data_IF_533867670201
#
_entry.id   IF_533867670201
#
_cell.length_a   1.000
_cell.length_b   1.000
_cell.length_c   1.000
_cell.angle_alpha   90.00
_cell.angle_beta   90.00
_cell.angle_gamma   90.00
#
_symmetry.space_group_name_H-M   'P 1'
#
loop_
_entity.id
_entity.type
_entity.pdbx_description
1 polymer ?
#
# COMPACT_ATOMS: atom_id res chain seq x y z
N UNK A 1 30.85 -13.82 -3.13
CA UNK A 1 29.98 -14.91 -2.50
C UNK A 1 30.45 -16.06 -2.25
N UNK A 2 30.88 -16.42 -1.16
CA UNK A 2 31.30 -18.12 -0.65
C UNK A 2 30.18 -18.98 -0.35
N UNK A 3 30.32 -19.95 -1.08
CA UNK A 3 29.62 -21.43 -0.64
C UNK A 3 30.30 -22.39 -0.01
N UNK A 4 29.29 -22.27 1.46
CA UNK A 4 29.41 -23.65 1.96
C UNK A 4 28.95 -24.80 1.86
N UNK A 5 29.53 -26.19 1.66
CA UNK A 5 28.85 -27.23 1.95
C UNK A 5 29.02 -28.41 1.86
N UNK A 6 28.27 -29.57 2.55
CA UNK A 6 28.84 -31.13 3.02
C UNK A 6 27.99 -31.86 2.15
N UNK A 7 28.94 -32.87 1.59
CA UNK A 7 27.89 -33.66 0.98
C UNK A 7 28.71 -35.07 1.49
N UNK A 8 28.06 -36.22 0.66
CA UNK A 8 28.31 -37.90 0.82
C UNK A 8 28.58 -38.08 -0.55
N UNK A 9 29.78 -38.81 -0.08
CA UNK A 9 30.32 -39.46 -1.54
C UNK A 9 29.83 -40.88 -2.08
N UNK A 10 29.52 -41.71 -3.21
CA UNK A 10 29.36 -42.88 -2.86
C UNK A 10 29.62 -43.79 -2.25
N UNK A 11 30.84 -44.02 -1.39
CA UNK A 11 31.57 -44.45 -0.25
C UNK A 11 30.71 -44.06 1.44
N UNK A 12 30.21 -43.16 1.20
CA UNK A 12 29.33 -42.87 2.37
C UNK A 12 30.07 -41.97 3.43
N UNK A 13 31.48 -41.55 2.81
CA UNK A 13 31.79 -40.28 3.16
C UNK A 13 31.56 -39.00 3.58
N UNK A 14 31.49 -38.51 4.52
CA UNK A 14 31.43 -36.75 4.99
C UNK A 14 32.27 -36.11 4.01
N UNK A 15 32.28 -35.68 3.03
CA UNK A 15 33.10 -34.17 2.41
C UNK A 15 32.46 -32.83 2.79
N UNK A 16 33.36 -31.84 3.62
CA UNK A 16 33.30 -30.53 3.36
C UNK A 16 33.71 -29.98 2.39
N UNK A 17 33.24 -28.65 1.43
CA UNK A 17 33.77 -27.98 -0.02
C UNK A 17 33.37 -26.86 0.69
N UNK A 18 34.38 -25.91 0.37
CA UNK A 18 33.76 -24.21 -0.05
C UNK A 18 34.74 -23.98 -1.14
N UNK A 19 33.67 -22.66 -2.12
CA UNK A 19 33.85 -22.39 -2.95
C UNK A 19 34.23 -21.17 -3.15
N UNK A 20 34.57 -20.05 -3.86
CA UNK A 20 33.94 -18.28 -3.89
C UNK A 20 33.66 -18.46 -5.50
N UNK A 21 32.63 -17.53 -5.72
CA UNK A 21 31.83 -17.22 -6.64
C UNK A 21 31.52 -16.20 -6.81
N UNK A 22 31.48 -15.08 -7.93
CA UNK A 22 30.55 -14.23 -7.84
C UNK A 22 28.75 -13.61 -8.76
N UNK A 23 28.94 -15.22 -9.36
CA UNK A 23 27.74 -15.72 -9.67
C UNK A 23 26.68 -16.27 -9.19
N UNK A 24 25.72 -16.55 -8.67
CA UNK A 24 24.85 -17.13 -8.03
C UNK A 24 24.63 -18.17 -9.33
N UNK A 25 24.19 -18.35 -10.24
CA UNK A 25 23.89 -19.02 -10.77
C UNK A 25 25.15 -20.22 -11.35
N UNK A 26 26.41 -19.77 -11.48
CA UNK A 26 27.50 -20.76 -11.69
C UNK A 26 27.54 -21.26 -9.94
N UNK A 27 27.59 -21.02 -8.85
CA UNK A 27 27.53 -21.85 -7.53
C UNK A 27 26.05 -22.42 -7.91
N UNK A 28 25.33 -22.08 -8.02
CA UNK A 28 24.13 -23.38 -8.24
C UNK A 28 24.56 -24.36 -9.24
N UNK A 29 25.03 -23.87 -10.05
CA UNK A 29 25.83 -25.13 -11.31
C UNK A 29 26.28 -26.21 -10.85
N UNK A 30 27.41 -25.63 -9.67
CA UNK A 30 28.30 -26.23 -8.97
C UNK A 30 27.68 -27.46 -8.13
N UNK A 31 26.54 -26.78 -7.54
CA UNK A 31 25.55 -27.94 -6.40
C UNK A 31 24.97 -29.01 -7.43
N UNK A 32 24.44 -28.36 -8.53
CA UNK A 32 23.70 -29.45 -9.36
C UNK A 32 24.74 -30.65 -9.76
N UNK A 33 26.00 -30.05 -10.01
CA UNK A 33 27.01 -31.12 -10.91
C UNK A 33 27.70 -31.87 -9.96
N UNK A 34 27.33 -31.05 -8.62
CA UNK A 34 27.90 -32.21 -7.35
C UNK A 34 27.14 -33.42 -7.33
N UNK A 35 25.82 -33.10 -7.30
CA UNK A 35 24.80 -34.04 -7.24
C UNK A 35 24.31 -35.17 -8.02
N UNK A 36 24.32 -34.60 -9.69
CA UNK A 36 24.46 -35.42 -10.80
C UNK A 36 26.01 -36.18 -11.13
N UNK A 37 26.81 -35.96 -10.27
CA UNK A 37 27.24 -37.27 -9.85
C UNK A 37 27.79 -38.52 -9.28
N UNK A 38 26.23 -38.56 -8.23
CA UNK A 38 25.78 -39.18 -7.30
C UNK A 38 26.27 -38.80 -6.11
N UNK A 39 26.83 -38.03 -5.82
CA UNK A 39 26.91 -37.34 -4.71
C UNK A 39 26.02 -36.47 -3.48
N UNK A 40 25.53 -37.08 -2.50
CA UNK A 40 24.35 -36.42 -1.75
C UNK A 40 24.72 -35.31 -0.97
N UNK A 41 23.79 -34.22 -0.86
CA UNK A 41 24.11 -33.20 -0.64
C UNK A 41 23.08 -33.21 0.76
N UNK A 42 24.14 -33.05 2.15
CA UNK A 42 23.51 -32.90 3.23
C UNK A 42 23.57 -31.57 3.63
N UNK A 43 23.85 -30.55 3.70
CA UNK A 43 24.07 -29.12 3.53
C UNK A 43 24.73 -28.14 2.62
N UNK A 44 23.94 -26.91 2.23
CA UNK A 44 24.68 -25.99 1.10
C UNK A 44 24.10 -24.81 2.04
N UNK A 45 24.95 -23.85 2.05
CA UNK A 45 25.00 -22.11 2.36
C UNK A 45 25.58 -21.19 1.76
N UNK A 46 25.30 -20.30 1.35
CA UNK A 46 25.72 -19.09 0.61
C UNK A 46 26.11 -17.80 1.82
N UNK A 47 27.10 -17.00 1.67
CA UNK A 47 27.49 -15.77 2.41
C UNK A 47 27.91 -15.00 1.11
N UNK A 48 27.15 -14.13 1.61
CA UNK A 48 27.15 -12.77 1.28
C UNK A 48 27.38 -11.29 1.78
N UNK A 49 28.28 -10.84 1.72
CA UNK A 49 29.14 -9.94 2.87
C UNK A 49 28.45 -10.70 3.98
N UNK A 50 27.75 -10.07 4.91
CA UNK A 50 27.39 -10.23 6.67
C UNK A 50 26.48 -11.32 6.35
N UNK A 51 25.61 -11.48 5.44
CA UNK A 51 24.76 -12.71 5.72
C UNK A 51 24.81 -14.03 4.47
N UNK A 52 24.56 -14.76 5.59
CA UNK A 52 24.42 -16.30 5.62
C UNK A 52 23.28 -17.03 5.60
N UNK A 53 22.77 -17.06 4.16
CA UNK A 53 21.81 -18.11 3.31
C UNK A 53 21.69 -19.35 3.62
N UNK A 54 21.14 -20.53 4.18
CA UNK A 54 20.88 -21.57 3.75
C UNK A 54 20.08 -21.93 2.55
N UNK A 55 20.31 -23.10 2.19
CA UNK A 55 20.22 -23.09 0.26
C UNK A 55 19.53 -24.52 0.99
N UNK A 56 17.95 -24.85 0.22
CA UNK A 56 17.14 -26.20 0.21
C UNK A 56 17.93 -27.33 -0.46
N UNK A 57 18.72 -28.11 -0.10
CA UNK A 57 19.67 -29.09 -0.72
C UNK A 57 18.81 -29.98 -1.81
N UNK A 58 17.43 -30.36 -1.51
CA UNK A 58 16.38 -30.92 -1.91
C UNK A 58 16.21 -30.08 -3.40
N UNK A 59 16.48 -29.09 -3.75
CA UNK A 59 16.33 -28.55 -4.75
C UNK A 59 17.77 -28.47 -5.59
N UNK A 60 18.71 -29.22 -5.20
CA UNK A 60 19.90 -29.66 -6.00
C UNK A 60 19.92 -31.07 -6.05
N UNK A 61 19.25 -32.10 -5.91
CA UNK A 61 19.73 -33.76 -5.40
C UNK A 61 19.18 -34.02 -7.04
N UNK A 62 18.54 -33.25 -7.90
CA UNK A 62 18.47 -33.91 -9.11
C UNK A 62 17.34 -34.58 -9.32
N UNK A 63 16.08 -34.82 -8.36
CA UNK A 63 15.05 -35.07 -8.84
C UNK A 63 14.39 -33.53 -9.50
N UNK A 64 13.32 -34.37 -10.27
CA UNK A 64 12.62 -33.39 -11.00
C UNK A 64 12.20 -32.36 -10.31
N UNK A 65 12.13 -31.22 -9.96
CA UNK A 65 11.33 -30.16 -9.32
C UNK A 65 9.97 -30.20 -10.12
N UNK A 66 9.07 -30.38 -11.11
CA UNK A 66 8.46 -30.37 -11.70
C UNK A 66 6.78 -30.88 -11.23
N UNK A 67 6.91 -32.14 -9.84
CA UNK A 67 5.79 -32.42 -9.02
C UNK A 67 5.67 -31.33 -7.65
N UNK A 68 6.73 -30.39 -7.47
CA UNK A 68 6.75 -29.32 -5.90
C UNK A 68 6.21 -28.01 -7.44
N UNK A 69 6.65 -28.01 -8.55
CA UNK A 69 6.41 -26.53 -9.10
C UNK A 69 5.21 -26.83 -9.55
N UNK A 70 3.95 -28.64 -10.02
CA UNK A 70 3.13 -28.53 -10.22
C UNK A 70 1.76 -27.88 -8.99
N UNK A 71 2.45 -28.98 -8.08
CA UNK A 71 1.69 -28.29 -6.73
C UNK A 71 1.45 -26.98 -6.05
N UNK A 72 3.23 -26.30 -6.19
CA UNK A 72 2.48 -24.68 -6.34
C UNK A 72 1.33 -24.77 -7.22
N UNK A 73 1.35 -24.58 -8.51
CA UNK A 73 0.81 -24.54 -9.55
C UNK A 73 -0.66 -24.55 -9.31
N UNK A 74 -1.17 -25.79 -8.66
CA UNK A 74 -2.45 -26.06 -8.23
C UNK A 74 -2.88 -25.80 -7.23
N UNK A 75 -2.23 -24.98 -5.69
CA UNK A 75 -2.44 -24.35 -5.29
C UNK A 75 -2.68 -22.57 -5.41
N UNK A 76 -1.78 -22.06 -6.19
CA UNK A 76 -2.40 -20.84 -6.99
C UNK A 76 -3.37 -20.68 -7.50
N UNK A 77 -3.68 -21.69 -8.10
CA UNK A 77 -5.11 -22.08 -9.66
C UNK A 77 -6.22 -22.23 -8.37
N UNK A 78 -5.77 -22.83 -7.33
CA UNK A 78 -7.25 -23.14 -6.27
C UNK A 78 -7.38 -21.34 -5.62
N UNK A 79 -6.18 -21.04 -5.31
CA UNK A 79 -6.98 -19.35 -4.80
C UNK A 79 -7.04 -18.61 -6.16
N UNK A 80 -6.82 -18.43 -7.08
CA UNK A 80 -7.33 -17.95 -7.91
C UNK A 80 -8.72 -18.12 -8.78
N UNK A 81 -9.19 -19.48 -8.52
CA UNK A 81 -10.09 -20.14 -8.92
C UNK A 81 -11.69 -19.76 -7.91
N UNK A 82 -11.10 -19.54 -6.34
CA UNK A 82 -11.95 -19.05 -5.45
C UNK A 82 -12.51 -17.51 -5.83
N UNK A 83 -13.33 -17.33 -6.51
CA UNK A 83 -14.28 -16.03 -6.60
C UNK A 83 -14.05 -15.51 -4.54
N UNK A 84 -13.21 -14.94 -4.03
CA UNK A 84 -13.63 -13.82 -3.19
C UNK A 84 -14.46 -13.10 -3.76
N UNK A 85 -15.13 -13.04 -3.18
CA UNK A 85 -16.74 -12.03 -3.59
C UNK A 85 -16.20 -10.37 -3.04
N UNK A 86 -15.71 -10.23 -4.22
CA UNK A 86 -14.75 -8.85 -4.51
C UNK A 86 -16.34 -7.98 -4.98
N UNK A 87 -17.43 -7.93 -5.53
CA UNK A 87 -18.81 -8.08 -5.40
C UNK A 87 -19.19 -7.46 -3.87
N UNK A 88 -18.21 -8.03 -2.96
CA UNK A 88 -19.42 -7.65 -1.36
C UNK A 88 -18.59 -6.76 -0.70
N UNK A 89 -16.98 -7.12 -1.09
CA UNK A 89 -16.21 -6.24 -0.20
C UNK A 89 -16.10 -4.45 -1.43
N UNK A 90 -15.83 -4.28 -2.46
CA UNK A 90 -15.96 -3.20 -3.59
C UNK A 90 -17.58 -2.62 -2.77
N UNK A 91 -18.24 -3.02 -2.79
CA UNK A 91 -20.18 -2.16 -2.44
C UNK A 91 -19.96 -2.05 -0.84
N UNK A 92 -19.10 -2.19 -0.01
CA UNK A 92 -18.95 -2.02 1.59
C UNK A 92 -17.95 -0.78 1.27
N UNK A 93 -16.94 -0.87 0.46
CA UNK A 93 -15.93 0.35 0.24
C UNK A 93 -16.60 1.56 0.01
N UNK A 94 -17.30 1.44 -1.21
CA UNK A 94 -17.83 2.31 -1.86
C UNK A 94 -19.14 2.69 -1.22
N UNK A 95 -19.87 2.01 -0.35
CA UNK A 95 -21.09 2.66 0.93
C UNK A 95 -20.33 3.10 1.38
N UNK A 96 -19.46 2.78 2.18
CA UNK A 96 -18.23 3.94 3.23
C UNK A 96 -17.60 4.65 2.98
N UNK A 97 -17.62 5.11 1.59
CA UNK A 97 -16.65 6.03 0.88
C UNK A 97 -17.83 7.32 0.87
N UNK A 98 -19.54 6.98 -0.09
CA UNK A 98 -20.52 7.62 -0.25
C UNK A 98 -20.57 8.47 1.40
N UNK A 99 -21.08 7.66 2.26
CA UNK A 99 -21.73 8.23 3.33
C UNK A 99 -20.52 8.88 3.96
N UNK A 100 -19.10 8.33 4.35
CA UNK A 100 -18.29 9.52 4.79
C UNK A 100 -17.88 10.88 3.80
N UNK A 101 -18.31 11.06 2.90
CA UNK A 101 -18.54 12.08 1.89
C UNK A 101 -19.89 12.96 1.82
N UNK A 102 -21.02 12.27 2.39
CA UNK A 102 -21.83 12.91 2.07
C UNK A 102 -21.83 13.44 3.69
N UNK A 103 -21.61 13.05 5.01
CA UNK A 103 -21.27 13.47 6.15
C UNK A 103 -20.12 14.54 6.27
N UNK A 104 -19.10 14.55 5.48
CA UNK A 104 -18.31 15.56 5.09
C UNK A 104 -18.71 16.87 4.64
N UNK A 105 -19.71 16.76 3.57
CA UNK A 105 -20.26 18.07 2.66
C UNK A 105 -21.51 18.35 3.86
N UNK A 106 -21.92 17.99 4.63
CA UNK A 106 -22.93 17.80 5.93
C UNK A 106 -22.27 18.74 6.95
N UNK A 107 -20.77 18.23 7.22
CA UNK A 107 -20.01 19.43 8.15
C UNK A 107 -19.26 20.60 7.72
N UNK A 108 -19.48 20.30 6.21
CA UNK A 108 -19.16 21.55 5.95
C UNK A 108 -19.92 23.04 5.78
N UNK A 109 -21.20 22.40 5.10
CA UNK A 109 -22.57 22.80 5.10
C UNK A 109 -22.89 23.91 7.00
N UNK A 110 -22.76 23.30 7.95
CA UNK A 110 -22.75 23.91 9.22
C UNK A 110 -22.02 24.73 9.77
N UNK A 111 -20.17 24.34 9.23
CA UNK A 111 -19.62 25.44 9.49
C UNK A 111 -19.30 26.30 9.11
N UNK A 112 -20.03 26.64 7.45
CA UNK A 112 -20.04 27.87 6.83
C UNK A 112 -21.46 28.29 6.81
N UNK A 113 -22.71 27.92 7.32
CA UNK A 113 -23.88 28.74 7.94
C UNK A 113 -23.49 29.00 8.95
N UNK A 114 -23.04 28.82 10.16
CA UNK A 114 -22.41 29.54 11.48
C UNK A 114 -21.53 30.51 11.14
N UNK A 115 -20.37 30.62 9.83
CA UNK A 115 -19.65 31.90 9.99
C UNK A 115 -20.35 32.31 9.10
N UNK A 116 -21.29 32.41 8.37
CA UNK A 116 -21.89 33.36 7.68
C UNK A 116 -23.22 33.84 8.60
N UNK A 117 -23.86 33.50 9.71
CA UNK A 117 -24.71 34.07 10.30
C UNK A 117 -23.57 35.11 11.35
N UNK A 118 -22.36 34.44 12.09
CA UNK A 118 -21.45 35.12 12.70
C UNK A 118 -20.73 36.40 11.75
N UNK A 119 -21.07 36.45 10.76
CA UNK A 119 -20.36 37.78 9.79
C UNK A 119 -21.40 38.07 9.35
N UNK A 120 -22.48 38.21 9.41
CA UNK A 120 -23.99 38.82 9.28
C UNK A 120 -24.14 39.93 10.60
N UNK A 121 -23.94 39.31 11.67
CA UNK A 121 -24.12 40.02 12.97
C UNK A 121 -22.83 40.99 13.31
N UNK A 122 -21.89 40.97 12.93
CA UNK A 122 -20.78 41.13 12.60
C UNK A 122 -20.99 42.74 11.73
N UNK A 123 -21.45 42.27 10.87
CA UNK A 123 -21.98 43.51 9.33
C UNK A 123 -22.67 44.33 9.61
N UNK A 124 -23.87 43.73 10.70
CA UNK A 124 -25.15 44.51 11.21
C UNK A 124 -24.97 45.10 12.55
N UNK A 125 -23.57 44.96 13.25
CA UNK A 125 -23.21 45.76 14.18
C UNK A 125 -22.11 46.83 13.97
N UNK A 126 -21.53 46.54 13.08
CA UNK A 126 -20.28 47.62 12.65
C UNK A 126 -21.31 48.87 11.35
N UNK A 127 -22.55 47.99 11.38
CA UNK A 127 -23.30 49.09 10.38
C UNK A 127 -24.11 49.96 11.66
N UNK A 128 -24.43 49.66 12.85
CA UNK A 128 -25.15 50.29 13.87
C UNK A 128 -24.53 51.22 14.92
N UNK A 129 -23.21 51.08 14.66
CA UNK A 129 -22.56 51.88 15.56
C UNK A 129 -22.29 53.21 14.39
N UNK A 130 -22.27 54.48 14.80
CA UNK A 130 -22.41 55.35 14.40
C UNK A 130 -20.91 56.24 14.44
N UNK A 131 -20.07 55.62 14.04
CA UNK A 131 -18.49 56.69 13.62
C UNK A 131 -18.14 56.93 12.66
N UNK A 132 -17.70 57.68 12.48
CA UNK A 132 -16.90 58.98 11.07
C UNK A 132 -15.57 58.29 10.67
N UNK A 133 -15.36 57.26 9.78
CA UNK A 133 -13.85 57.41 9.96
C UNK A 133 -14.08 56.37 7.99
N UNK A 134 -12.83 56.68 7.87
CA UNK A 134 -12.52 55.67 6.48
C UNK A 134 -12.20 54.65 6.52
N UNK A 135 -11.88 53.69 7.30
CA UNK A 135 -11.45 52.79 8.29
C UNK A 135 -12.60 51.59 8.45
N UNK A 136 -13.80 52.10 8.43
CA UNK A 136 -14.85 51.57 8.51
C UNK A 136 -15.32 51.02 6.66
N UNK A 137 -14.79 51.75 5.91
CA UNK A 137 -15.32 51.52 4.28
C UNK A 137 -14.47 50.34 3.95
N UNK A 138 -13.58 50.25 4.45
CA UNK A 138 -12.19 49.39 4.29
C UNK A 138 -13.12 47.72 5.00
N UNK A 139 -13.43 48.00 5.94
CA UNK A 139 -13.44 46.81 6.85
C UNK A 139 -14.48 46.33 6.46
N UNK A 140 -15.61 46.94 6.27
CA UNK A 140 -17.06 46.48 5.35
C UNK A 140 -17.31 45.79 4.43
N UNK A 141 -15.77 46.92 3.78
CA UNK A 141 -15.81 45.92 2.36
C UNK A 141 -14.68 44.65 2.30
N UNK A 142 -14.49 44.59 3.41
CA UNK A 142 -13.72 42.84 3.86
C UNK A 142 -14.84 41.79 4.11
N UNK A 143 -15.68 42.34 5.30
CA UNK A 143 -16.57 41.86 5.63
C UNK A 143 -17.20 41.09 4.34
N UNK A 144 -17.97 42.41 3.63
CA UNK A 144 -18.76 41.64 2.42
C UNK A 144 -17.84 40.52 1.48
N UNK A 145 -17.01 40.87 1.31
CA UNK A 145 -15.83 40.43 0.14
C UNK A 145 -15.98 38.57 0.59
N UNK A 146 -15.65 38.81 1.94
CA UNK A 146 -16.18 37.30 3.06
C UNK A 146 -17.15 36.72 2.88
N UNK A 147 -17.99 37.48 2.92
CA UNK A 147 -19.45 36.86 3.45
C UNK A 147 -19.32 36.21 1.99
N UNK A 148 -19.62 36.91 0.79
CA UNK A 148 -19.88 36.36 -0.57
C UNK A 148 -18.91 35.17 -1.18
N UNK A 149 -17.57 35.49 -0.63
CA UNK A 149 -16.88 34.01 -0.31
C UNK A 149 -17.84 33.05 0.13
N UNK A 150 -18.20 33.10 1.88
CA UNK A 150 -18.48 31.98 2.18
C UNK A 150 -20.00 30.98 1.63
N UNK A 151 -20.34 32.18 0.93
CA UNK A 151 -21.65 31.95 0.06
C UNK A 151 -21.87 31.33 -1.22
N UNK A 152 -20.16 31.39 -1.66
CA UNK A 152 -20.53 31.34 -2.89
C UNK A 152 -19.49 29.29 -2.83
N UNK A 153 -19.13 29.32 -1.83
CA UNK A 153 -18.81 27.97 -1.12
C UNK A 153 -19.85 27.14 -0.66
N UNK A 154 -20.30 28.04 -0.08
CA UNK A 154 -22.27 26.96 0.58
C UNK A 154 -22.97 26.57 -0.62
N UNK A 155 -23.03 27.42 -1.60
CA UNK A 155 -23.84 27.03 -3.12
C UNK A 155 -23.06 26.01 -3.80
N UNK A 156 -21.46 25.80 -3.35
CA UNK A 156 -20.79 24.50 -4.24
C UNK A 156 -21.43 23.32 -3.53
N UNK A 157 -20.61 23.77 -1.88
CA UNK A 157 -21.19 22.09 -1.25
C UNK A 157 -22.28 21.59 -1.39
N UNK A 158 -23.48 22.88 -1.23
CA UNK A 158 -24.85 21.66 -1.30
C UNK A 158 -25.27 21.27 -3.07
N UNK A 159 -24.51 22.11 -3.73
CA UNK A 159 -24.91 21.23 -5.48
C UNK A 159 -23.77 20.11 -5.03
N UNK A 160 -22.89 19.86 -4.48
CA UNK A 160 -22.10 18.70 -4.20
C UNK A 160 -22.76 17.70 -4.05
N UNK A 161 -23.56 18.11 -2.76
CA UNK A 161 -24.60 16.95 -1.89
C UNK A 161 -25.40 16.45 -2.84
N UNK A 162 -26.25 17.51 -3.20
CA UNK A 162 -27.31 17.03 -4.23
C UNK A 162 -27.01 16.00 -5.42
N UNK A 163 -25.70 15.69 -6.07
CA UNK A 163 -24.98 15.20 -6.89
C UNK A 163 -24.88 13.76 -6.15
N UNK A 164 -24.72 13.60 -5.15
CA UNK A 164 -24.50 12.28 -4.31
C UNK A 164 -25.70 11.99 -4.34
N UNK A 165 -26.97 12.38 -3.88
CA UNK A 165 -28.13 11.85 -3.61
C UNK A 165 -29.09 11.40 -4.59
N UNK A 166 -28.32 11.48 -6.14
CA UNK A 166 -29.32 11.17 -7.21
C UNK A 166 -28.19 9.81 -7.32
#
# INVERSE_FOLDING_TARGET
>A
MIFYLTAVNQQGERQKFYFENSELEKGFEVLTNISSRGHVLLNASVCDGDSLLQLPVEAFDGQPCLPAIRALEQEWLTVLKSPTPVKSICHSWASEFITNRINRHESSIVKLEMAISRMQHRLANVQSINSKESYRSTSLRQLEHTLNRFQSSLATERASLDRLAK
#
